data_IF_671625205748
#
_entry.id   IF_671625205748
#
_cell.length_a   1.000
_cell.length_b   1.000
_cell.length_c   1.000
_cell.angle_alpha   90.00
_cell.angle_beta   90.00
_cell.angle_gamma   90.00
#
_symmetry.space_group_name_H-M   'P 1'
#
loop_
_entity.id
_entity.type
_entity.pdbx_description
1 polymer ?
#
# COMPACT_ATOMS: atom_id res chain seq x y z
N UNK A 1 27.84 21.11 36.01
CA UNK A 1 26.55 20.74 35.70
C UNK A 1 25.90 19.54 36.08
N UNK A 2 24.70 19.48 36.81
CA UNK A 2 23.87 17.98 37.66
C UNK A 2 23.81 17.22 36.75
N UNK A 3 24.05 15.94 37.38
CA UNK A 3 23.46 14.66 36.56
C UNK A 3 22.17 14.71 36.29
N UNK A 4 21.52 15.12 37.00
CA UNK A 4 20.11 15.73 36.69
C UNK A 4 19.39 16.27 35.44
N UNK A 5 20.70 17.26 34.86
CA UNK A 5 19.71 17.92 33.70
C UNK A 5 20.43 16.85 32.79
N UNK A 6 21.44 16.04 32.77
CA UNK A 6 21.73 15.12 31.94
C UNK A 6 20.67 13.64 31.87
N UNK A 7 20.12 13.45 33.04
CA UNK A 7 19.47 12.55 33.12
C UNK A 7 17.76 12.92 32.42
N UNK A 8 17.35 14.25 32.57
CA UNK A 8 16.36 14.86 31.70
C UNK A 8 16.40 15.02 30.56
N UNK A 9 17.64 15.36 30.01
CA UNK A 9 17.73 15.46 28.36
C UNK A 9 17.83 14.14 27.76
N UNK A 10 18.17 12.90 28.56
CA UNK A 10 18.58 11.99 27.84
C UNK A 10 16.37 11.01 27.89
N UNK A 11 15.97 11.72 28.87
CA UNK A 11 14.44 11.18 28.92
C UNK A 11 14.03 11.59 28.25
N UNK A 12 13.98 13.06 28.12
CA UNK A 12 12.81 13.65 26.49
C UNK A 12 13.21 13.01 25.40
N UNK A 13 14.47 12.80 24.90
CA UNK A 13 15.45 12.21 23.68
C UNK A 13 14.47 10.94 23.61
N UNK A 14 14.33 9.95 24.58
CA UNK A 14 13.84 8.93 24.65
C UNK A 14 12.44 8.66 24.49
N UNK A 15 11.71 9.96 25.30
CA UNK A 15 10.22 9.90 24.47
C UNK A 15 10.02 10.30 23.51
N UNK A 16 10.74 11.62 23.30
CA UNK A 16 10.75 11.97 21.64
C UNK A 16 10.88 11.06 20.78
N UNK A 17 12.32 9.93 20.78
CA UNK A 17 12.13 9.10 19.94
C UNK A 17 10.97 8.21 19.93
N UNK A 18 10.75 7.68 21.02
CA UNK A 18 9.14 6.87 21.25
C UNK A 18 7.95 7.25 20.12
N UNK A 19 7.96 8.15 20.30
CA UNK A 19 6.92 9.33 19.55
C UNK A 19 7.17 9.31 17.79
N UNK A 20 8.37 9.48 17.21
CA UNK A 20 8.99 9.18 16.17
C UNK A 20 8.18 7.91 15.64
N UNK A 21 8.52 6.97 16.43
CA UNK A 21 8.23 5.33 16.49
C UNK A 21 6.73 5.01 16.27
N UNK A 22 6.13 5.87 17.25
CA UNK A 22 4.67 5.08 17.31
C UNK A 22 4.02 5.72 15.89
N UNK A 23 4.46 7.33 15.59
CA UNK A 23 3.52 7.82 14.26
C UNK A 23 3.73 6.62 13.68
N UNK A 24 5.07 6.14 13.61
CA UNK A 24 5.54 5.59 11.90
C UNK A 24 4.82 4.53 11.83
N UNK A 25 5.05 3.73 12.93
CA UNK A 25 3.97 2.61 12.65
C UNK A 25 2.37 2.82 12.69
N UNK A 26 2.32 3.86 13.10
CA UNK A 26 0.50 4.54 12.88
C UNK A 26 0.39 4.46 11.90
N UNK A 27 1.32 5.06 10.84
CA UNK A 27 1.39 5.56 9.49
C UNK A 27 1.69 4.21 8.20
N UNK A 28 2.52 3.37 9.04
CA UNK A 28 2.74 2.05 8.22
C UNK A 28 1.04 1.49 8.31
N UNK A 29 0.97 0.92 9.18
CA UNK A 29 -0.83 0.51 9.58
C UNK A 29 -1.40 1.06 8.93
N UNK A 30 -1.85 2.56 8.72
CA UNK A 30 -2.50 3.18 8.18
C UNK A 30 -3.03 2.74 5.83
N UNK A 31 -0.92 2.46 5.69
CA UNK A 31 -1.05 2.16 4.72
C UNK A 31 -1.42 0.87 4.09
N UNK A 32 -1.28 -0.10 5.07
CA UNK A 32 -1.42 -1.65 5.15
C UNK A 32 -2.91 -1.44 5.19
N UNK A 33 -4.07 -1.16 5.60
CA UNK A 33 -5.08 -0.95 5.68
C UNK A 33 -5.83 -0.78 4.13
N UNK A 34 -5.00 0.75 3.50
CA UNK A 34 -5.32 1.14 2.22
C UNK A 34 -5.09 0.13 1.34
N UNK A 35 -3.68 -0.12 1.52
CA UNK A 35 -3.25 -1.77 0.30
C UNK A 35 -4.30 -2.82 0.17
N UNK A 36 -4.68 -3.46 1.40
CA UNK A 36 -5.52 -4.31 2.22
C UNK A 36 -7.18 -4.43 1.26
N UNK A 37 -7.50 -2.93 1.35
CA UNK A 37 -8.67 -2.68 1.15
C UNK A 37 -8.70 -2.12 -0.66
N UNK A 38 -7.68 -1.78 -1.25
CA UNK A 38 -7.36 -1.75 -2.56
C UNK A 38 -7.51 -3.35 -3.06
N UNK A 39 -6.51 -3.72 -2.48
CA UNK A 39 -6.66 -5.27 -3.04
C UNK A 39 -7.93 -6.47 -3.22
N UNK A 40 -9.19 -5.79 -1.91
CA UNK A 40 -9.98 -6.53 -1.59
C UNK A 40 -10.68 -5.76 -2.86
N UNK A 41 -11.05 -4.53 -3.57
CA UNK A 41 -11.38 -4.04 -4.40
C UNK A 41 -11.64 -4.86 -5.71
N UNK A 42 -10.03 -4.82 -5.94
CA UNK A 42 -9.66 -5.14 -7.19
C UNK A 42 -10.42 -6.88 -7.29
N UNK A 43 -9.83 -7.97 -6.35
CA UNK A 43 -10.57 -9.03 -6.12
C UNK A 43 -11.63 -9.27 -6.54
N UNK A 44 -12.55 -8.29 -5.71
CA UNK A 44 -13.63 -8.03 -6.01
C UNK A 44 -14.52 -7.52 -7.15
N UNK A 45 -13.39 -6.73 -8.39
CA UNK A 45 -13.88 -6.41 -9.02
C UNK A 45 -13.54 -7.53 -9.74
N UNK A 46 -12.70 -8.32 -10.34
CA UNK A 46 -12.23 -9.35 -10.91
C UNK A 46 -13.09 -10.47 -10.77
N UNK A 47 -13.21 -10.62 -9.23
CA UNK A 47 -14.47 -12.27 -9.93
C UNK A 47 -15.80 -11.93 -9.94
N UNK A 48 -16.68 -10.64 -9.86
CA UNK A 48 -17.86 -10.01 -10.44
C UNK A 48 -17.76 -10.06 -12.02
N UNK A 49 -16.70 -9.70 -12.26
CA UNK A 49 -16.33 -9.61 -13.73
C UNK A 49 -16.07 -10.63 -14.48
N UNK A 50 -15.65 -11.73 -13.69
CA UNK A 50 -15.58 -13.02 -14.52
C UNK A 50 -17.19 -14.29 -14.33
N UNK A 51 -17.49 -13.61 -13.36
CA UNK A 51 -19.21 -14.36 -13.10
C UNK A 51 -19.88 -13.56 -14.25
N UNK A 52 -19.63 -12.37 -14.44
CA UNK A 52 -20.52 -11.49 -15.38
C UNK A 52 -20.06 -11.91 -16.71
N UNK A 53 -19.02 -12.00 -17.29
CA UNK A 53 -18.70 -12.95 -17.90
C UNK A 53 -19.05 -14.33 -18.42
N UNK A 54 -19.15 -15.14 -17.58
CA UNK A 54 -19.82 -16.41 -17.48
C UNK A 54 -21.08 -16.34 -17.95
N UNK A 55 -21.47 -15.85 -17.26
CA UNK A 55 -23.25 -15.74 -17.53
C UNK A 55 -23.59 -15.11 -19.35
N UNK A 56 -22.64 -14.19 -19.70
CA UNK A 56 -22.61 -13.90 -21.39
C UNK A 56 -22.23 -14.58 -22.02
N UNK A 57 -21.35 -15.39 -21.65
CA UNK A 57 -21.32 -17.04 -22.73
C UNK A 57 -22.54 -18.16 -22.20
N UNK A 58 -23.22 -18.16 -21.45
CA UNK A 58 -24.49 -19.17 -21.34
C UNK A 58 -25.19 -18.42 -22.15
N UNK A 59 -25.37 -17.49 -22.13
CA UNK A 59 -26.24 -16.77 -22.26
C UNK A 59 -26.32 -16.58 -24.20
N UNK A 60 -25.19 -17.04 -24.60
CA UNK A 60 -24.27 -17.03 -25.89
C UNK A 60 -24.72 -18.49 -26.49
N UNK A 61 -24.52 -18.82 -25.46
CA UNK A 61 -24.93 -20.53 -25.87
C UNK A 61 -25.91 -21.18 -25.69
N UNK A 62 -27.19 -20.18 -25.41
CA UNK A 62 -28.84 -20.16 -25.39
C UNK A 62 -29.43 -20.57 -24.16
N UNK A 63 -28.78 -20.47 -22.93
CA UNK A 63 -29.05 -20.24 -21.73
C UNK A 63 -30.13 -19.41 -21.32
N UNK A 64 -31.04 -19.60 -20.53
CA UNK A 64 -32.00 -18.47 -20.27
C UNK A 64 -31.54 -17.17 -19.10
N UNK A 65 -30.15 -16.11 -19.52
CA UNK A 65 -29.80 -15.45 -18.58
C UNK A 65 -30.42 -14.41 -18.53
N UNK A 66 -31.26 -14.05 -17.38
CA UNK A 66 -32.11 -12.84 -17.36
C UNK A 66 -31.51 -11.58 -16.70
N UNK A 67 -31.60 -10.79 -16.97
CA UNK A 67 -30.76 -9.20 -16.40
C UNK A 67 -30.81 -9.41 -14.45
N UNK A 68 -31.65 -9.96 -14.38
CA UNK A 68 -31.84 -10.32 -12.52
C UNK A 68 -30.91 -11.23 -12.22
N UNK A 69 -30.34 -12.25 -12.93
CA UNK A 69 -29.30 -12.96 -12.71
C UNK A 69 -28.21 -12.33 -12.66
N UNK A 70 -27.83 -11.14 -13.28
CA UNK A 70 -26.50 -10.68 -13.69
C UNK A 70 -26.71 -9.47 -13.23
N UNK A 71 -27.32 -8.54 -12.37
CA UNK A 71 -28.03 -7.61 -11.81
C UNK A 71 -26.67 -7.19 -10.84
N UNK A 72 -26.93 -8.63 -9.81
CA UNK A 72 -25.87 -8.48 -8.61
C UNK A 72 -24.53 -8.68 -8.63
N UNK A 73 -23.99 -8.66 -10.06
CA UNK A 73 -22.26 -8.86 -10.32
C UNK A 73 -21.98 -7.33 -10.76
N UNK A 74 -23.37 -6.83 -11.59
CA UNK A 74 -22.98 -5.20 -11.90
C UNK A 74 -23.01 -4.52 -10.79
N UNK A 75 -24.06 -4.74 -9.93
CA UNK A 75 -23.79 -3.68 -8.85
C UNK A 75 -22.60 -4.17 -8.19
N UNK A 76 -22.34 -5.24 -8.06
CA UNK A 76 -20.90 -5.33 -7.36
C UNK A 76 -19.38 -4.78 -8.00
N UNK A 77 -19.94 -4.93 -9.38
CA UNK A 77 -18.42 -4.83 -9.79
C UNK A 77 -18.52 -2.53 -10.23
N UNK A 78 -19.84 -2.36 -9.85
CA UNK A 78 -19.65 -0.90 -10.09
C UNK A 78 -19.48 0.19 -8.70
N UNK A 79 -19.92 -1.11 -7.63
CA UNK A 79 -19.41 -0.26 -6.19
C UNK A 79 -17.98 -0.65 -6.08
N UNK A 80 -17.37 -1.78 -6.85
CA UNK A 80 -15.70 -2.16 -6.16
C UNK A 80 -14.73 -1.14 -7.15
N UNK A 81 -15.43 -1.02 -8.31
CA UNK A 81 -14.50 0.20 -9.17
C UNK A 81 -14.95 1.23 -8.85
N UNK A 82 -16.00 2.32 -8.26
CA UNK A 82 -15.99 2.99 -7.63
C UNK A 82 -15.21 3.62 -6.44
N UNK A 83 -15.09 2.59 -5.59
CA UNK A 83 -14.26 2.63 -4.35
C UNK A 83 -12.75 2.46 -5.05
N UNK A 84 -11.87 1.64 -5.66
CA UNK A 84 -11.04 1.89 -6.19
C UNK A 84 -10.19 2.88 -7.09
N UNK A 85 -11.33 3.61 -7.74
CA UNK A 85 -10.80 4.94 -8.34
C UNK A 85 -10.58 6.01 -7.39
N UNK A 86 -11.97 6.13 -6.33
CA UNK A 86 -11.54 7.21 -5.21
C UNK A 86 -9.87 6.93 -4.49
N UNK A 87 -9.61 5.68 -4.33
CA UNK A 87 -8.28 5.27 -3.82
C UNK A 87 -7.31 6.27 -4.59
N UNK A 88 -7.04 5.75 -5.69
CA UNK A 88 -6.31 5.67 -6.39
C UNK A 88 -6.43 6.96 -7.20
N UNK A 89 -4.60 7.62 -6.81
CA UNK A 89 -4.33 8.99 -7.37
C UNK A 89 -4.35 9.08 -8.84
N UNK A 90 -4.93 9.55 -9.58
CA UNK A 90 -4.54 10.00 -11.23
C UNK A 90 -3.09 10.32 -11.31
N UNK A 91 -2.67 10.88 -10.49
CA UNK A 91 -1.01 11.56 -11.06
C UNK A 91 -0.18 10.98 -10.46
N UNK A 92 -0.17 9.69 -9.72
CA UNK A 92 0.47 8.24 -9.50
C UNK A 92 -0.02 7.92 -10.82
N UNK A 93 2.00 7.11 -11.85
CA UNK A 93 1.66 6.89 -12.69
C UNK A 93 1.15 5.52 -12.57
N UNK A 94 1.41 4.57 -11.75
CA UNK A 94 0.91 3.52 -11.40
C UNK A 94 -0.39 3.46 -10.95
N UNK A 95 -1.01 4.43 -10.51
CA UNK A 95 -2.58 4.79 -10.27
C UNK A 95 -2.92 4.78 -11.17
N UNK A 96 -2.73 4.99 -12.49
CA UNK A 96 -3.28 6.26 -13.94
C UNK A 96 -3.15 4.85 -14.55
N UNK A 97 -2.21 4.46 -14.89
CA UNK A 97 -2.25 2.54 -15.17
C UNK A 97 -3.47 1.51 -15.31
N UNK A 98 -3.83 1.77 -13.47
CA UNK A 98 -4.79 0.63 -12.97
C UNK A 98 -6.59 1.64 -13.74
N UNK A 99 -6.26 2.53 -12.80
CA UNK A 99 -7.44 3.25 -13.48
C UNK A 99 -7.87 3.36 -14.42
N UNK A 100 -6.63 3.62 -16.25
CA UNK A 100 -7.35 2.96 -17.39
C UNK A 100 -7.71 1.45 -17.59
N UNK A 101 -6.74 0.57 -17.20
CA UNK A 101 -6.97 -0.77 -17.09
C UNK A 101 -9.31 -0.71 -16.54
N UNK A 102 -9.56 -0.30 -15.51
CA UNK A 102 -10.88 -0.39 -14.65
C UNK A 102 -11.89 0.42 -16.13
N UNK A 103 -11.51 2.00 -16.45
CA UNK A 103 -11.94 2.32 -17.53
C UNK A 103 -12.60 1.95 -18.55
N UNK A 104 -11.43 0.76 -19.13
CA UNK A 104 -11.50 0.13 -20.66
C UNK A 104 -12.83 -1.09 -20.16
N UNK A 105 -12.79 -1.01 -19.04
CA UNK A 105 -13.84 -2.22 -18.65
C UNK A 105 -15.19 -1.64 -18.83
N UNK A 106 -15.20 -0.71 -18.08
CA UNK A 106 -16.58 0.19 -18.03
C UNK A 106 -16.60 0.60 -19.40
N UNK A 107 -15.93 1.15 -20.27
CA UNK A 107 -16.32 1.39 -22.09
C UNK A 107 -16.79 0.12 -22.25
N UNK A 108 -15.95 -0.95 -22.72
CA UNK A 108 -16.47 -2.24 -23.13
C UNK A 108 -18.34 -2.05 -22.54
N UNK A 109 -18.52 -2.17 -21.85
CA UNK A 109 -20.43 -2.54 -21.23
C UNK A 109 -21.29 -1.18 -21.62
N UNK A 110 -20.46 0.20 -21.99
CA UNK A 110 -21.26 1.31 -22.72
C UNK A 110 -20.98 1.00 -24.35
N UNK A 111 -20.58 0.00 -24.76
CA UNK A 111 -20.55 -0.23 -26.67
C UNK A 111 -21.66 -1.38 -26.86
N UNK A 112 -22.08 -1.10 -28.18
CA UNK A 112 -23.41 -1.67 -28.51
C UNK A 112 -23.14 -3.10 -29.04
N UNK A 113 -22.16 -3.27 -29.06
CA UNK A 113 -21.97 -4.82 -29.24
C UNK A 113 -20.43 -5.26 -28.17
N UNK A 114 -21.25 -6.31 -27.10
CA UNK A 114 -19.81 -6.62 -26.63
C UNK A 114 -19.58 -8.10 -26.87
N UNK A 115 -17.98 -8.26 -27.38
CA UNK A 115 -17.13 -9.78 -27.54
C UNK A 115 -17.16 -9.44 -25.73
N UNK A 116 -16.90 -11.30 -26.16
CA UNK A 116 -16.86 -11.78 -24.85
C UNK A 116 -15.45 -12.21 -24.41
N UNK A 117 -14.52 -12.44 -25.72
CA UNK A 117 -13.59 -12.73 -26.02
C UNK A 117 -12.58 -11.76 -25.32
N UNK A 118 -13.06 -10.33 -25.58
CA UNK A 118 -12.43 -8.68 -25.76
C UNK A 118 -12.34 -8.31 -23.71
N UNK A 119 -13.73 -8.85 -23.28
CA UNK A 119 -13.86 -8.99 -21.86
C UNK A 119 -13.01 -9.95 -21.13
N UNK A 120 -13.04 -10.88 -21.47
CA UNK A 120 -11.50 -11.42 -20.81
C UNK A 120 -10.40 -11.16 -21.07
N UNK A 121 -9.99 -10.65 -22.21
CA UNK A 121 -8.66 -9.67 -22.19
C UNK A 121 -8.59 -8.97 -21.26
N UNK A 122 -9.25 -7.67 -21.58
CA UNK A 122 -9.68 -6.50 -20.26
C UNK A 122 -9.47 -6.92 -18.50
N UNK A 123 -9.98 -7.85 -18.70
CA UNK A 123 -9.73 -8.83 -16.78
C UNK A 123 -8.76 -8.91 -16.49
N UNK A 124 -7.79 -9.43 -17.41
CA UNK A 124 -6.84 -10.07 -17.21
C UNK A 124 -5.54 -8.88 -17.21
N UNK A 125 -6.08 -7.86 -18.25
CA UNK A 125 -5.45 -6.70 -17.88
C UNK A 125 -5.23 -5.82 -16.45
N UNK A 126 -6.35 -5.68 -16.02
CA UNK A 126 -6.51 -5.38 -14.53
C UNK A 126 -5.34 -6.02 -13.26
N UNK A 127 -5.11 -6.92 -13.73
CA UNK A 127 -4.72 -7.93 -12.20
C UNK A 127 -2.75 -7.58 -12.53
N UNK A 128 -2.21 -7.34 -13.86
CA UNK A 128 -0.77 -7.08 -13.87
C UNK A 128 -0.86 -5.07 -13.41
N UNK A 129 -1.67 -4.47 -13.70
CA UNK A 129 -1.78 -3.01 -13.39
C UNK A 129 -2.05 -3.08 -11.67
N UNK A 130 -2.47 -3.65 -11.20
CA UNK A 130 -3.01 -4.23 -9.71
C UNK A 130 -1.51 -4.46 -9.05
N UNK A 131 -1.24 -5.34 -9.29
CA UNK A 131 -0.13 -5.62 -8.88
C UNK A 131 0.97 -4.60 -8.79
N UNK A 132 1.50 -4.09 -9.52
CA UNK A 132 2.26 -2.70 -9.68
C UNK A 132 2.04 -1.28 -8.59
N UNK A 133 0.66 -1.20 -8.49
CA UNK A 133 0.26 -0.09 -7.32
C UNK A 133 0.61 -0.60 -6.11
N UNK A 134 -0.02 -2.07 -6.03
CA UNK A 134 0.32 -2.85 -4.80
C UNK A 134 1.74 -2.57 -4.31
N UNK A 135 2.90 -3.40 -4.77
CA UNK A 135 4.21 -3.45 -4.63
C UNK A 135 4.62 -2.33 -4.54
N UNK A 136 4.36 -1.63 -5.33
CA UNK A 136 5.07 0.17 -5.48
C UNK A 136 4.64 0.47 -3.42
N UNK A 137 3.23 0.33 -3.25
CA UNK A 137 3.29 0.95 -2.21
C UNK A 137 3.93 0.00 -1.03
N UNK A 138 3.45 -1.05 -1.32
CA UNK A 138 4.73 -2.12 0.18
C UNK A 138 5.95 -1.38 0.41
N UNK A 139 6.54 -1.18 -0.84
CA UNK A 139 8.25 -0.90 -1.04
C UNK A 139 8.08 0.70 -0.15
N UNK A 140 6.73 1.26 0.23
CA UNK A 140 6.82 2.74 0.50
C UNK A 140 6.45 2.57 1.98
N UNK A 141 5.46 1.54 2.30
CA UNK A 141 5.88 1.32 3.48
C UNK A 141 7.13 0.84 4.21
N UNK A 142 7.91 -0.11 3.23
CA UNK A 142 9.21 -0.86 4.36
C UNK A 142 10.19 0.18 4.16
N UNK A 143 10.16 1.20 3.48
CA UNK A 143 11.06 1.71 2.86
C UNK A 143 11.05 3.02 4.61
N UNK A 144 9.76 3.49 5.04
CA UNK A 144 9.17 4.10 5.69
C UNK A 144 9.34 5.63 5.39
N UNK A 145 8.91 6.49 6.33
CA UNK A 145 8.90 7.96 6.34
C UNK A 145 10.50 8.42 6.28
N UNK A 146 10.77 9.62 5.40
CA UNK A 146 12.19 10.21 5.31
C UNK A 146 12.46 10.84 7.18
N UNK A 147 11.84 11.30 7.53
CA UNK A 147 11.92 11.94 9.28
C UNK A 147 12.18 10.78 9.85
N UNK A 148 11.56 9.36 9.94
CA UNK A 148 11.76 8.22 10.71
C UNK A 148 13.22 7.80 10.02
N UNK A 149 13.74 8.11 9.07
CA UNK A 149 15.00 7.19 8.72
C UNK A 149 16.37 8.13 9.27
N UNK A 150 15.80 9.78 9.04
CA UNK A 150 16.89 10.79 9.60
C UNK A 150 17.04 10.65 11.26
N UNK A 151 15.92 10.50 11.98
CA UNK A 151 16.07 10.17 13.09
C UNK A 151 16.48 9.05 13.69
N UNK A 152 16.31 7.68 13.16
CA UNK A 152 16.90 6.21 13.31
C UNK A 152 18.22 6.82 13.18
N UNK A 153 18.99 6.90 12.02
CA UNK A 153 20.42 7.53 11.55
C UNK A 153 21.11 8.54 13.08
N UNK A 154 20.49 9.51 13.44
CA UNK A 154 20.90 10.25 14.15
C UNK A 154 21.19 9.52 15.40
N UNK A 155 20.12 8.81 15.97
CA UNK A 155 20.11 8.29 16.68
C UNK A 155 21.63 6.76 17.00
N UNK A 156 21.52 6.23 16.28
CA UNK A 156 22.64 4.95 15.42
C UNK A 156 23.75 5.74 15.65
N UNK A 157 24.13 7.22 15.02
CA UNK A 157 25.28 8.07 15.18
C UNK A 157 25.28 8.37 16.26
N UNK A 158 25.19 8.30 17.32
CA UNK A 158 24.88 9.38 18.76
C UNK A 158 25.39 8.40 19.73
N UNK A 159 24.70 7.10 19.35
CA UNK A 159 25.07 5.46 20.20
C UNK A 159 26.60 5.04 19.89
N UNK A 160 26.97 5.20 18.39
CA UNK A 160 28.34 5.08 18.01
C UNK A 160 29.45 5.75 18.84
N UNK A 161 28.97 7.17 18.76
CA UNK A 161 29.96 8.00 19.48
C UNK A 161 30.32 7.64 21.15
N UNK A 162 28.56 7.51 21.86
CA UNK A 162 29.39 7.26 22.61
C UNK A 162 29.55 5.98 23.47
N UNK A 163 30.02 4.81 22.51
CA UNK A 163 30.66 3.82 22.78
C UNK A 163 32.41 4.06 22.30
N UNK A 164 32.17 4.69 21.35
CA UNK A 164 33.93 5.34 20.98
C UNK A 164 34.41 5.88 22.37
N UNK A 165 33.67 6.85 22.69
CA UNK A 165 34.00 7.61 23.73
C UNK A 165 34.25 7.04 25.14
N UNK A 166 33.69 5.96 25.42
CA UNK A 166 33.63 4.87 26.52
C UNK A 166 34.64 3.98 26.44
N UNK A 167 34.86 3.61 25.03
CA UNK A 167 35.90 2.85 24.98
C UNK A 167 37.37 3.26 25.04
N UNK A 168 37.50 4.85 24.13
CA UNK A 168 38.65 5.14 24.23
C UNK A 168 39.40 6.22 25.96
N UNK A 169 38.30 6.44 26.79
CA UNK A 169 38.04 6.07 28.22
C UNK A 169 38.60 5.22 29.05
N UNK A 170 38.27 3.97 28.96
CA UNK A 170 38.73 2.92 29.32
C UNK A 170 40.09 2.48 29.21
N UNK A 171 40.47 2.97 28.05
CA UNK A 171 41.92 2.60 27.21
C UNK A 171 43.14 3.55 28.29
N UNK A 172 42.55 4.86 28.25
CA UNK A 172 43.29 5.83 28.77
C UNK A 172 43.02 5.38 30.25
N UNK A 173 42.52 5.14 30.72
CA UNK A 173 42.64 4.69 32.15
C UNK A 173 43.37 3.26 32.62
N UNK A 174 43.89 2.81 31.81
CA UNK A 174 44.59 1.10 31.58
C UNK A 174 46.17 1.60 31.62
N UNK A 175 46.22 2.74 30.65
CA UNK A 175 47.48 3.23 30.28
C UNK A 175 47.96 4.09 31.69
N UNK A 176 47.48 4.80 32.26
CA UNK A 176 47.60 5.45 33.51
C UNK A 176 48.09 4.91 34.70
N UNK A 177 47.19 3.37 34.99
CA UNK A 177 47.62 2.57 35.79
C UNK A 177 48.97 2.03 35.72
N UNK A 178 49.78 1.66 34.92
CA UNK A 178 50.69 1.35 34.44
C UNK A 178 52.07 1.85 35.10
#
# INVERSE_FOLDING_TARGET
>A
MDSTIWAAVIAAAIAFLSLVIAKEQKVSEFRQTWIDSLREEVANTISNLILLHSALMRKADGDSVTANDVSPYIASVNVAMSSAHMRLNPADKDGADLIRALEDVENFFNREVANCEELQVLIDSIRPAAKVVLKNEWERVKRGEFIYRCCLGLALVSLALSLIYVGLGSELLSALVR
#
